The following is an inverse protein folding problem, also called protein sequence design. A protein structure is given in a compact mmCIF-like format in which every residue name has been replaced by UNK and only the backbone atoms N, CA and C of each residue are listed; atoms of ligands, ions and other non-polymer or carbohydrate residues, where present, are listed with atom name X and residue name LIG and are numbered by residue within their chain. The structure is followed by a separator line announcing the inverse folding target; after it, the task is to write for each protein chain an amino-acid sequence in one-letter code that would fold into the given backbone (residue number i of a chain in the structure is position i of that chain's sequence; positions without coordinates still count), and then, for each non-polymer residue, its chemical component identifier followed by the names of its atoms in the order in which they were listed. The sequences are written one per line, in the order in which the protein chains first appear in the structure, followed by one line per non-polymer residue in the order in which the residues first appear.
data_IF_361507167135
#
_entry.id   IF_361507167135
#
_cell.length_a   1.000
_cell.length_b   1.000
_cell.length_c   1.000
_cell.angle_alpha   90.00
_cell.angle_beta   90.00
_cell.angle_gamma   90.00
#
_symmetry.space_group_name_H-M   'P 1'
#
loop_
_entity.id
_entity.type
_entity.pdbx_description
1 polymer ?
#
# COMPACT_ATOMS: atom_id res chain seq x y z
N UNK A 1 10.72 -36.47 -25.54
CA UNK A 1 9.92 -36.52 -24.55
C UNK A 1 10.16 -35.85 -22.84
N UNK A 2 9.02 -35.25 -23.08
CA UNK A 2 8.87 -34.62 -21.35
C UNK A 2 8.70 -35.33 -20.63
N UNK A 3 10.22 -34.28 -19.97
CA UNK A 3 11.05 -34.95 -18.65
C UNK A 3 10.02 -33.94 -17.46
N UNK A 4 9.40 -34.91 -16.64
CA UNK A 4 8.29 -34.63 -15.88
C UNK A 4 9.23 -34.05 -14.28
N UNK A 5 9.98 -33.97 -14.15
CA UNK A 5 10.93 -33.89 -13.01
C UNK A 5 11.19 -32.46 -13.10
N UNK A 6 11.49 -31.59 -14.06
CA UNK A 6 11.65 -30.92 -14.60
C UNK A 6 11.26 -29.86 -14.63
N UNK A 7 10.03 -29.19 -14.42
CA UNK A 7 8.89 -28.51 -14.61
C UNK A 7 9.45 -26.99 -14.52
N UNK A 8 9.67 -26.40 -15.45
CA UNK A 8 10.22 -24.66 -14.93
C UNK A 8 9.08 -24.18 -14.51
N UNK A 9 9.70 -23.29 -13.44
CA UNK A 9 8.90 -22.44 -12.92
C UNK A 9 8.30 -21.52 -13.99
N UNK A 10 7.19 -21.61 -14.12
CA UNK A 10 6.74 -20.69 -15.18
C UNK A 10 5.84 -19.14 -14.24
N UNK A 11 6.34 -18.43 -14.96
CA UNK A 11 6.08 -17.08 -14.14
C UNK A 11 4.42 -16.61 -15.02
N UNK A 12 3.80 -16.04 -14.36
CA UNK A 12 2.15 -15.46 -15.14
C UNK A 12 2.64 -14.51 -15.59
N UNK A 13 2.11 -14.21 -17.00
CA UNK A 13 2.22 -13.34 -17.72
C UNK A 13 0.72 -12.97 -18.61
N UNK A 14 0.39 -11.58 -18.05
CA UNK A 14 1.05 -10.55 -17.35
C UNK A 14 1.03 -10.94 -16.01
N UNK A 15 2.13 -10.56 -15.29
CA UNK A 15 2.44 -10.50 -14.47
C UNK A 15 1.76 -9.80 -13.00
N UNK A 16 0.70 -10.42 -12.24
CA UNK A 16 -0.28 -10.15 -11.24
C UNK A 16 0.35 -10.41 -9.62
N UNK A 17 -0.88 -9.91 -8.80
CA UNK A 17 -0.52 -10.03 -7.66
C UNK A 17 -1.13 -11.35 -7.31
N UNK A 18 -1.93 -12.18 -7.75
CA UNK A 18 -2.58 -13.26 -7.74
C UNK A 18 -1.03 -14.65 -8.05
N UNK A 19 -0.72 -14.58 -9.12
CA UNK A 19 0.58 -14.93 -9.29
C UNK A 19 2.08 -14.69 -8.43
N UNK A 20 1.76 -13.40 -8.34
CA UNK A 20 2.81 -13.38 -7.34
C UNK A 20 2.76 -14.05 -5.79
N UNK A 21 1.36 -13.96 -5.38
CA UNK A 21 1.33 -14.99 -4.32
C UNK A 21 1.21 -16.26 -4.52
N UNK A 22 1.14 -17.18 -5.39
CA UNK A 22 0.66 -18.30 -6.06
C UNK A 22 2.34 -19.21 -6.57
N UNK A 23 2.88 -17.78 -6.99
CA UNK A 23 4.27 -18.54 -7.68
C UNK A 23 5.29 -17.71 -7.54
N UNK A 24 5.46 -16.38 -6.54
CA UNK A 24 5.99 -15.74 -6.10
C UNK A 24 6.94 -16.67 -4.93
N UNK A 25 8.36 -16.54 -4.92
CA UNK A 25 9.13 -17.23 -3.93
C UNK A 25 8.77 -16.21 -2.65
N UNK A 26 9.62 -16.37 -1.46
CA UNK A 26 9.27 -15.88 -0.12
C UNK A 26 9.54 -14.65 -0.40
N UNK A 27 10.69 -14.06 -1.04
CA UNK A 27 10.67 -12.80 -1.19
C UNK A 27 9.95 -11.77 -1.86
N UNK A 28 9.46 -12.23 -2.38
CA UNK A 28 7.85 -11.82 -3.36
C UNK A 28 7.39 -11.63 -2.50
N UNK A 29 6.46 -12.94 -1.88
CA UNK A 29 5.48 -12.96 -1.21
C UNK A 29 5.91 -11.87 -0.08
N UNK A 30 6.75 -11.96 0.87
CA UNK A 30 7.14 -10.53 1.75
C UNK A 30 6.91 -8.88 1.23
N UNK A 31 6.78 -9.18 -0.34
CA UNK A 31 6.77 -7.44 -1.17
C UNK A 31 5.50 -7.38 -0.75
N UNK A 32 4.45 -8.23 -0.07
CA UNK A 32 3.35 -8.16 0.21
C UNK A 32 3.21 -7.25 0.69
N UNK A 33 3.81 -7.20 1.99
CA UNK A 33 3.89 -6.26 3.74
C UNK A 33 5.22 -5.45 3.23
N UNK A 34 5.82 -5.43 2.70
CA UNK A 34 6.61 -4.52 2.63
C UNK A 34 7.05 -3.91 1.10
N UNK A 35 6.85 -3.40 0.37
CA UNK A 35 6.73 -2.42 -0.66
C UNK A 35 8.42 -2.79 -1.02
N UNK A 36 8.47 -3.00 -2.25
CA UNK A 36 9.71 -2.91 -3.22
C UNK A 36 10.59 -3.44 -2.68
N UNK A 37 10.47 -4.59 -1.80
CA UNK A 37 11.14 -5.84 -1.26
C UNK A 37 12.50 -6.76 -2.19
N UNK A 38 11.32 -6.79 -3.49
CA UNK A 38 11.72 -8.08 -4.07
C UNK A 38 12.29 -7.55 -5.23
N UNK A 39 12.04 -6.23 -5.41
CA UNK A 39 13.10 -4.88 -6.49
C UNK A 39 14.16 -5.10 -5.92
N UNK A 40 14.41 -4.62 -4.65
CA UNK A 40 15.39 -4.44 -3.41
C UNK A 40 16.87 -5.74 -4.06
N UNK A 41 15.93 -6.64 -3.65
CA UNK A 41 16.60 -8.01 -3.51
C UNK A 41 17.35 -8.44 -4.90
N UNK A 42 16.55 -7.74 -5.93
CA UNK A 42 17.01 -8.53 -7.19
C UNK A 42 17.54 -7.14 -7.92
N UNK A 43 18.70 -6.23 -6.79
CA UNK A 43 19.20 -5.38 -7.66
C UNK A 43 18.54 -3.67 -8.00
N UNK A 44 17.27 -3.81 -8.03
CA UNK A 44 16.60 -2.76 -8.03
C UNK A 44 16.12 -1.82 -7.42
N UNK A 45 17.52 -1.26 -6.57
CA UNK A 45 17.42 -0.71 -5.64
C UNK A 45 16.53 0.84 -5.49
N UNK A 46 16.82 1.19 -6.66
CA UNK A 46 16.03 2.92 -6.94
C UNK A 46 14.58 2.64 -6.64
N UNK A 47 14.48 1.76 -7.32
CA UNK A 47 12.97 1.83 -7.81
C UNK A 47 12.26 0.76 -6.39
N UNK A 48 12.41 -0.28 -5.65
CA UNK A 48 12.16 -0.51 -4.19
C UNK A 48 12.03 0.89 -3.27
N UNK A 49 13.45 1.61 -3.36
CA UNK A 49 13.20 2.51 -2.25
C UNK A 49 12.26 3.57 -2.50
N UNK A 50 12.10 3.60 -3.64
CA UNK A 50 10.49 4.80 -4.06
C UNK A 50 9.60 3.74 -3.24
N UNK A 51 9.16 2.75 -3.96
CA UNK A 51 7.60 1.84 -3.56
C UNK A 51 7.68 2.00 -1.38
N UNK A 52 8.78 1.57 -1.12
CA UNK A 52 9.27 1.91 -0.08
C UNK A 52 8.78 2.65 1.35
N UNK A 53 9.35 3.88 -0.15
CA UNK A 53 8.97 5.87 1.11
C UNK A 53 7.60 5.79 0.76
N UNK A 54 6.89 5.31 -0.43
CA UNK A 54 5.66 5.40 -0.48
C UNK A 54 5.11 5.05 0.54
N UNK A 55 5.42 3.38 0.67
CA UNK A 55 4.41 2.87 1.84
C UNK A 55 4.92 3.36 3.49
N UNK A 56 6.06 3.73 3.52
CA UNK A 56 6.28 4.71 4.93
C UNK A 56 5.05 6.15 5.32
N UNK A 57 5.23 6.87 3.87
CA UNK A 57 4.56 8.08 3.48
C UNK A 57 3.24 7.26 4.07
N UNK A 58 2.88 6.49 3.57
CA UNK A 58 1.42 6.27 3.82
C UNK A 58 0.75 6.12 5.32
N UNK A 59 1.54 5.08 5.54
CA UNK A 59 1.72 4.41 7.05
C UNK A 59 1.50 5.59 7.71
N UNK A 60 2.32 6.61 7.88
CA UNK A 60 2.75 7.70 8.90
C UNK A 60 1.22 9.02 8.50
N UNK A 61 0.94 8.58 7.21
CA UNK A 61 -0.57 9.79 7.09
C UNK A 61 -1.38 9.28 7.78
N UNK A 62 -1.66 7.45 7.91
CA UNK A 62 -2.56 6.65 8.63
C UNK A 62 -2.92 7.24 9.50
N UNK A 63 -1.93 7.15 10.78
CA UNK A 63 -1.56 7.10 11.77
C UNK A 63 -1.78 8.62 12.53
N UNK A 64 -1.19 9.55 11.50
CA UNK A 64 -1.59 11.00 12.24
C UNK A 64 -2.76 11.77 11.71
N UNK A 65 -3.81 11.04 10.52
CA UNK A 65 -4.49 11.79 10.05
C UNK A 65 -5.97 10.52 9.50
N UNK A 66 -5.49 10.12 8.64
CA UNK A 66 -6.62 9.13 7.85
C UNK A 66 -6.91 7.82 8.27
N UNK A 67 -6.86 7.41 9.86
CA UNK A 67 -7.42 6.45 10.28
C UNK A 67 -8.68 7.16 11.54
N UNK A 68 -8.39 8.53 11.73
CA UNK A 68 -9.28 9.28 12.26
C UNK A 68 -10.42 10.04 11.43
N UNK A 69 -9.75 9.92 9.91
CA UNK A 69 -10.64 11.20 8.81
C UNK A 69 -11.52 9.92 8.49
N UNK A 70 -11.02 8.44 8.48
CA UNK A 70 -12.39 7.42 8.50
C UNK A 70 -13.16 6.82 9.11
N UNK A 71 -12.55 7.06 10.77
CA UNK A 71 -13.58 6.54 11.96
C UNK A 71 -14.58 7.78 11.46
N UNK A 72 -14.39 8.99 11.61
CA UNK A 72 -15.53 10.44 11.77
C UNK A 72 -16.01 10.76 10.26
N UNK A 73 -16.02 9.87 9.19
CA UNK A 73 -16.11 9.72 7.94
C UNK A 73 -17.88 8.89 7.96
N UNK A 74 -18.05 8.02 8.52
CA UNK A 74 -19.58 6.95 8.41
C UNK A 74 -20.45 8.34 9.20
N UNK A 75 -19.91 9.06 10.64
CA UNK A 75 -20.94 9.68 11.06
C UNK A 75 -21.45 10.89 11.10
N UNK A 76 -20.85 11.25 9.44
CA UNK A 76 -21.42 12.90 9.34
C UNK A 76 -23.14 12.91 8.94
N UNK A 77 -23.00 13.83 9.91
CA UNK A 77 -24.58 14.67 9.91
C UNK A 77 -24.96 14.35 11.26
N UNK A 78 -24.62 12.89 11.95
CA UNK A 78 -24.95 12.69 13.12
C UNK A 78 -24.96 13.07 14.29
N UNK A 79 -23.18 13.89 14.15
CA UNK A 79 -22.91 14.27 15.53
C UNK A 79 -23.24 15.80 15.26
N UNK A 80 -24.00 16.12 16.53
CA UNK A 80 -24.28 17.56 16.23
C UNK A 80 -22.96 18.13 17.22
N UNK A 81 -22.97 19.90 17.03
CA UNK A 81 -22.29 20.54 17.80
C UNK A 81 -22.16 20.43 19.23
N UNK A 82 -21.44 20.98 19.82
CA UNK A 82 -21.51 20.83 21.71
C UNK A 82 -20.70 22.02 21.87
N UNK A 83 -21.10 22.88 22.67
CA UNK A 83 -20.65 23.73 23.14
C UNK A 83 -19.67 23.42 24.88
N UNK A 84 -18.37 24.00 24.18
CA UNK A 84 -17.66 23.15 25.39
C UNK A 84 -16.36 24.18 26.05
N UNK A 85 -16.71 24.54 27.02
CA UNK A 85 -15.60 25.66 27.69
C UNK A 85 -14.38 25.17 27.53
N UNK A 86 -13.78 26.59 27.23
CA UNK A 86 -12.00 26.23 27.16
C UNK A 86 -11.48 26.96 28.02
N UNK A 87 -11.25 25.81 29.15
CA UNK A 87 -10.31 26.64 30.36
C UNK A 87 -9.43 27.41 29.99
N UNK A 88 -8.38 27.51 29.05
CA UNK A 88 -7.27 27.97 28.33
C UNK A 88 -7.52 29.64 27.69
N UNK A 89 -8.93 29.75 27.13
CA UNK A 89 -8.93 30.70 26.34
C UNK A 89 -10.28 31.27 27.04
N UNK A 90 -10.97 31.42 28.40
CA UNK A 90 -11.77 31.34 29.20
C UNK A 90 -12.84 31.91 28.26
N UNK A 91 -13.23 30.72 27.26
CA UNK A 91 -14.55 31.49 26.34
C UNK A 91 -14.97 29.69 26.15
N UNK A 92 -16.09 30.31 25.06
CA UNK A 92 -17.10 28.79 24.91
C UNK A 92 -16.47 28.49 23.50
N UNK A 93 -15.97 27.49 22.93
CA UNK A 93 -16.27 27.01 21.83
C UNK A 93 -16.98 25.93 21.28
N UNK A 94 -17.11 25.60 20.03
CA UNK A 94 -17.46 24.75 19.48
C UNK A 94 -17.24 23.97 18.86
N UNK A 95 -17.20 22.57 19.45
CA UNK A 95 -17.11 21.73 18.85
C UNK A 95 -17.28 20.68 17.64
N UNK A 96 -16.38 20.81 16.49
CA UNK A 96 -16.61 20.22 15.55
C UNK A 96 -17.51 19.20 14.91
N UNK A 97 -18.88 19.29 14.99
CA UNK A 97 -19.68 18.11 14.32
C UNK A 97 -19.47 17.22 13.30
N UNK A 98 -19.75 16.35 12.92
CA UNK A 98 -19.78 15.44 11.87
C UNK A 98 -20.31 16.21 10.61
N UNK A 99 -21.21 17.07 10.56
CA UNK A 99 -21.33 17.80 9.40
C UNK A 99 -20.45 18.82 8.59
N UNK A 100 -19.44 18.82 9.37
CA UNK A 100 -18.09 19.80 9.01
C UNK A 100 -17.59 19.22 7.60
N UNK A 101 -18.07 20.62 7.02
CA UNK A 101 -17.55 20.36 5.46
C UNK A 101 -16.11 19.89 5.15
N UNK A 102 -15.14 20.19 6.74
CA UNK A 102 -13.66 19.82 5.98
C UNK A 102 -13.78 18.27 6.48
N UNK A 103 -14.51 17.45 7.43
CA UNK A 103 -14.87 16.69 8.06
C UNK A 103 -14.91 15.56 6.50
N UNK A 104 -16.19 15.62 6.21
CA UNK A 104 -16.22 15.39 4.46
C UNK A 104 -14.97 15.30 3.67
N UNK A 105 -14.76 16.52 3.41
CA UNK A 105 -12.98 16.93 2.67
C UNK A 105 -12.35 15.79 3.07
N UNK A 106 -11.73 15.99 4.31
CA UNK A 106 -10.88 14.93 4.63
C UNK A 106 -11.04 13.46 4.28
N UNK A 107 -12.50 13.00 4.93
CA UNK A 107 -12.48 11.35 5.15
C UNK A 107 -12.79 11.44 3.37
N UNK A 108 -12.84 11.94 1.81
CA UNK A 108 -13.11 11.76 1.17
C UNK A 108 -11.95 11.90 0.06
N UNK A 109 -10.82 12.74 0.66
CA UNK A 109 -9.31 12.85 0.29
C UNK A 109 -8.79 11.78 1.00
N UNK A 110 -8.77 11.22 2.31
CA UNK A 110 -8.31 9.80 2.83
C UNK A 110 -8.86 8.38 2.07
N UNK A 111 -10.30 8.69 1.67
CA UNK A 111 -10.11 7.29 0.71
C UNK A 111 -9.96 7.57 -0.44
N UNK A 112 -9.79 8.39 -1.14
CA UNK A 112 -8.47 8.66 -2.15
C UNK A 112 -7.37 8.37 -2.50
N UNK A 113 -6.78 8.67 -1.46
CA UNK A 113 -5.18 8.25 -1.48
C UNK A 113 -5.16 7.34 -0.76
N UNK A 114 -5.91 6.42 0.33
CA UNK A 114 -6.49 5.15 0.05
C UNK A 114 -6.20 4.12 -1.13
N UNK A 115 -7.16 4.72 -2.13
CA UNK A 115 -7.30 3.62 -3.52
C UNK A 115 -5.96 4.24 -4.09
N UNK A 116 -5.39 5.28 -4.48
CA UNK A 116 -4.15 5.24 -4.82
C UNK A 116 -3.14 4.63 -4.19
N UNK A 117 -3.03 3.95 -3.11
CA UNK A 117 -1.92 3.65 -2.32
C UNK A 117 -2.54 1.96 -2.67
N UNK A 118 -3.48 1.85 -3.12
CA UNK A 118 -3.31 0.63 -3.59
C UNK A 118 -3.27 0.18 -4.52
N UNK A 119 -3.61 0.97 -5.64
CA UNK A 119 -2.93 0.69 -6.76
C UNK A 119 -1.43 0.97 -7.01
N UNK A 120 -0.96 1.90 -6.21
CA UNK A 120 0.67 1.17 -6.35
C UNK A 120 1.05 0.41 -5.63
N UNK A 121 0.55 -0.17 -4.65
CA UNK A 121 1.10 -1.43 -4.54
C UNK A 121 0.79 -2.60 -4.70
N UNK A 122 -0.39 -2.55 -5.35
CA UNK A 122 -0.38 -3.57 -6.72
C UNK A 122 0.63 -3.79 -7.79
N UNK A 123 1.11 -2.51 -8.41
CA UNK A 123 2.00 -2.15 -9.13
C UNK A 123 3.85 -2.52 -8.38
N UNK A 124 3.99 -1.81 -7.07
CA UNK A 124 4.99 -2.75 -6.42
C UNK A 124 4.94 -4.29 -6.43
N UNK A 125 3.86 -4.69 -5.96
CA UNK A 125 3.92 -6.30 -6.12
C UNK A 125 4.26 -7.09 -7.72
N UNK A 126 3.50 -6.30 -8.41
CA UNK A 126 3.96 -7.00 -9.99
C UNK A 126 5.61 -6.89 -10.33
N UNK A 127 5.68 -6.01 -9.95
CA UNK A 127 7.19 -5.59 -10.21
C UNK A 127 8.26 -6.12 -9.31
N UNK A 128 7.82 -6.59 -8.13
CA UNK A 128 8.82 -7.28 -7.17
C UNK A 128 8.38 -8.99 -8.04
N UNK A 129 7.49 -9.04 -8.47
CA UNK A 129 7.36 -10.53 -9.13
C UNK A 129 7.82 -10.75 -10.29
N UNK A 130 8.07 -9.49 -11.44
CA UNK A 130 8.82 -9.70 -12.46
C UNK A 130 10.15 -9.33 -12.32
N UNK A 131 10.70 -8.73 -11.29
CA UNK A 131 12.02 -8.74 -11.25
C UNK A 131 12.64 -10.58 -10.28
N UNK A 132 12.26 -10.95 -10.09
CA UNK A 132 12.16 -12.70 -9.45
C UNK A 132 11.92 -12.80 -10.81
N UNK A 133 11.13 -12.91 -11.77
CA UNK A 133 11.22 -13.55 -13.17
C UNK A 133 12.31 -13.47 -14.03
N UNK A 134 12.61 -11.92 -14.12
CA UNK A 134 14.35 -11.54 -14.81
C UNK A 134 15.24 -11.46 -14.14
N UNK A 135 15.20 -12.22 -12.59
CA UNK A 135 16.59 -12.75 -11.93
C UNK A 135 16.87 -14.54 -12.26
N UNK A 136 15.55 -15.02 -12.23
CA UNK A 136 15.33 -16.07 -12.37
C UNK A 136 16.09 -16.26 -14.14
N UNK A 137 15.87 -16.11 -14.83
CA UNK A 137 16.24 -16.25 -16.25
C UNK A 137 17.43 -16.18 -16.46
N UNK A 138 18.02 -14.98 -15.86
CA UNK A 138 19.32 -14.80 -16.00
C UNK A 138 20.47 -15.59 -15.15
N UNK A 139 20.10 -16.17 -13.57
CA UNK A 139 20.58 -17.24 -13.27
C UNK A 139 20.96 -18.58 -14.62
N UNK A 140 19.63 -18.60 -14.90
CA UNK A 140 19.42 -19.96 -15.71
C UNK A 140 20.20 -19.33 -16.99
N UNK A 141 20.77 -18.63 -17.82
CA UNK A 141 21.36 -18.16 -18.94
C UNK A 141 23.15 -18.95 -18.80
N UNK A 142 23.37 -18.27 -17.30
CA UNK A 142 24.62 -18.37 -16.41
C UNK A 142 24.56 -19.86 -16.28
N UNK A 143 24.52 -20.83 -16.10
CA UNK A 143 24.42 -22.47 -15.81
C UNK A 143 24.43 -23.12 -17.41
N UNK A 144 24.33 -22.63 -18.37
CA UNK A 144 24.51 -23.46 -19.44
C UNK A 144 25.70 -22.61 -20.16
#
# INVERSE_FOLDING_TARGET
MIQAGKRKKEFADPYTVTGAVTKGNIITKLSLLIMGLGNIAHRQIAKGLMFLVVEIGYIWFMIQSGIYNLSMFPSLGWREQEKVWNEKKSIYEYTAGDQSSLILLYGVATIYITLMFIVVWREAVKSSYKSEAVSYTHLRAHET
#
